data_IF_552973097880
#
_entry.id   IF_552973097880
#
_cell.length_a   1.000
_cell.length_b   1.000
_cell.length_c   1.000
_cell.angle_alpha   90.00
_cell.angle_beta   90.00
_cell.angle_gamma   90.00
#
_symmetry.space_group_name_H-M   'P 1'
#
loop_
_entity.id
_entity.type
_entity.pdbx_description
1 polymer ?
#
# COMPACT_ATOMS: atom_id res chain seq x y z
N UNK A 1 28.23 45.56 -22.21
CA UNK A 1 27.79 44.14 -22.47
C UNK A 1 28.03 43.30 -21.52
N UNK A 2 27.02 43.08 -19.99
CA UNK A 2 27.34 42.39 -19.43
C UNK A 2 25.63 42.37 -18.44
N UNK A 3 24.91 43.13 -18.99
CA UNK A 3 23.43 42.78 -18.87
C UNK A 3 22.79 41.78 -19.41
N UNK A 4 23.20 41.49 -20.59
CA UNK A 4 21.97 40.73 -21.10
C UNK A 4 21.92 39.33 -20.85
N UNK A 5 22.72 39.05 -19.94
CA UNK A 5 22.47 37.58 -19.47
C UNK A 5 21.93 37.51 -18.38
N UNK A 6 21.02 38.23 -18.19
CA UNK A 6 20.01 37.66 -17.04
C UNK A 6 18.78 38.39 -17.21
N UNK A 7 18.38 38.69 -18.56
CA UNK A 7 17.28 38.45 -19.30
C UNK A 7 17.07 36.75 -19.42
N UNK A 8 17.94 36.00 -20.04
CA UNK A 8 18.12 34.85 -20.72
C UNK A 8 17.80 33.69 -20.07
N UNK A 9 17.38 34.00 -18.31
CA UNK A 9 17.45 32.90 -17.03
C UNK A 9 15.88 33.39 -16.50
N UNK A 10 15.20 34.17 -16.79
CA UNK A 10 14.24 34.64 -16.39
C UNK A 10 12.88 33.34 -17.93
N UNK A 11 13.35 33.13 -18.66
CA UNK A 11 12.57 32.44 -19.58
C UNK A 11 12.25 31.32 -19.31
N UNK A 12 12.77 30.32 -18.69
CA UNK A 12 12.69 29.11 -18.21
C UNK A 12 11.20 28.89 -17.31
N UNK A 13 10.38 29.41 -17.77
CA UNK A 13 9.06 28.72 -17.27
C UNK A 13 9.21 27.09 -17.31
N UNK A 14 9.07 26.72 -16.00
CA UNK A 14 9.11 25.23 -16.35
C UNK A 14 7.27 25.11 -15.87
N UNK A 15 6.61 25.04 -16.94
CA UNK A 15 5.20 24.76 -16.77
C UNK A 15 5.43 23.39 -17.09
N UNK A 16 5.48 22.80 -15.95
CA UNK A 16 5.19 21.23 -15.43
C UNK A 16 4.06 21.26 -15.85
N UNK A 17 3.67 20.68 -17.07
CA UNK A 17 1.88 20.23 -17.40
C UNK A 17 1.93 18.53 -16.53
N UNK A 18 1.74 19.28 -15.43
CA UNK A 18 1.11 17.40 -14.85
C UNK A 18 -0.42 17.50 -15.68
N UNK A 19 0.40 16.35 -16.87
CA UNK A 19 -1.08 15.75 -17.29
C UNK A 19 -1.44 15.03 -16.21
N UNK A 20 -2.80 15.52 -15.76
CA UNK A 20 -3.55 15.01 -15.12
C UNK A 20 -4.48 13.98 -16.69
N UNK A 21 -3.56 12.47 -16.62
CA UNK A 21 -4.06 11.78 -17.11
C UNK A 21 -5.00 11.45 -16.65
N UNK A 22 -6.52 12.09 -16.88
CA UNK A 22 -8.33 11.53 -15.87
C UNK A 22 -8.13 9.97 -16.62
N UNK A 23 -7.50 9.04 -17.00
CA UNK A 23 -7.58 7.83 -17.47
C UNK A 23 -6.34 7.22 -16.11
N UNK A 24 -5.64 7.40 -15.11
CA UNK A 24 -4.79 6.61 -13.99
C UNK A 24 -5.92 6.74 -12.97
N UNK A 25 -7.35 7.04 -13.18
CA UNK A 25 -8.38 6.79 -11.37
C UNK A 25 -8.58 5.44 -11.82
N UNK A 26 -8.30 4.47 -12.90
CA UNK A 26 -9.22 3.22 -12.56
C UNK A 26 -7.94 2.22 -11.97
N UNK A 27 -7.17 2.75 -11.80
CA UNK A 27 -5.90 1.51 -11.64
C UNK A 27 -4.94 2.27 -10.32
N UNK A 28 -5.87 2.62 -9.12
CA UNK A 28 -5.43 2.79 -7.68
C UNK A 28 -4.26 1.73 -7.64
N UNK A 29 -3.49 1.28 -7.04
CA UNK A 29 -2.83 0.30 -6.62
C UNK A 29 -3.05 -0.67 -5.74
N UNK A 30 -2.98 -2.10 -6.01
CA UNK A 30 -4.18 -2.76 -4.63
C UNK A 30 -3.20 -2.44 -3.39
N UNK A 31 -2.20 -2.57 -3.66
CA UNK A 31 -1.72 -2.03 -2.25
C UNK A 31 -1.81 -0.78 -1.08
N UNK A 32 -1.88 0.65 -1.84
CA UNK A 32 -2.08 1.43 -1.44
C UNK A 32 -3.76 1.48 -1.22
N UNK A 33 -4.83 0.93 -1.82
CA UNK A 33 -6.25 0.53 -1.24
C UNK A 33 -6.39 -0.04 -0.10
N UNK A 34 -5.27 -1.21 0.09
CA UNK A 34 -4.93 -2.28 0.93
C UNK A 34 -4.85 -1.31 2.47
N UNK A 35 -3.60 -0.56 2.14
CA UNK A 35 -2.91 0.72 3.40
C UNK A 35 -4.32 1.21 3.76
N UNK A 36 -5.17 2.56 2.65
CA UNK A 36 -6.08 2.82 2.99
C UNK A 36 -7.11 2.53 3.90
N UNK A 37 -7.44 1.06 3.57
CA UNK A 37 -8.40 0.64 4.87
C UNK A 37 -7.68 0.05 5.55
N UNK A 38 -6.28 -1.08 5.97
CA UNK A 38 -6.13 -0.98 7.23
C UNK A 38 -5.78 -0.31 7.72
N UNK A 39 -5.66 1.57 7.67
CA UNK A 39 -5.89 3.00 8.53
C UNK A 39 -6.79 3.25 9.25
N UNK A 40 -8.04 2.97 8.64
CA UNK A 40 -9.36 3.14 9.12
C UNK A 40 -9.64 1.66 10.14
N UNK A 41 -8.91 1.04 10.89
CA UNK A 41 -9.31 -0.40 11.49
C UNK A 41 -9.19 0.51 13.03
N UNK A 42 -10.20 0.35 13.49
CA UNK A 42 -10.33 0.70 14.74
C UNK A 42 -9.10 -0.12 16.18
N UNK A 43 -8.29 1.01 16.82
CA UNK A 43 -7.17 0.66 17.77
C UNK A 43 -7.59 -0.36 18.36
N UNK A 44 -8.76 -0.38 19.11
CA UNK A 44 -9.12 -1.23 20.08
C UNK A 44 -9.67 -2.88 19.82
N UNK A 45 -9.69 -3.01 18.40
CA UNK A 45 -9.48 -4.19 17.79
C UNK A 45 -7.50 -4.99 17.65
N UNK A 46 -6.90 -4.09 18.24
CA UNK A 46 -5.38 -4.44 17.86
C UNK A 46 -5.10 -4.84 19.52
N UNK A 47 -5.10 -5.75 19.61
CA UNK A 47 -4.70 -6.41 21.02
C UNK A 47 -3.35 -6.11 21.82
N UNK A 48 -2.15 -6.55 20.51
CA UNK A 48 -1.00 -6.13 21.13
C UNK A 48 -1.00 -4.31 21.05
N UNK A 49 -0.23 -3.60 22.18
CA UNK A 49 0.81 -2.34 22.13
C UNK A 49 1.29 -2.26 21.69
N UNK A 50 2.46 -3.45 20.99
CA UNK A 50 3.37 -2.80 20.19
C UNK A 50 2.99 -2.83 18.39
N UNK A 51 2.15 -3.75 18.39
CA UNK A 51 1.24 -3.11 17.02
C UNK A 51 0.66 -2.05 17.35
N UNK A 52 0.28 -1.06 18.24
CA UNK A 52 -0.63 -0.38 18.03
C UNK A 52 0.47 0.98 17.32
N UNK A 53 1.24 1.03 17.72
CA UNK A 53 2.45 2.01 17.35
C UNK A 53 2.80 1.97 16.05
N UNK A 54 2.75 1.05 15.70
CA UNK A 54 3.18 0.46 14.12
C UNK A 54 2.36 -0.13 13.53
N UNK A 55 0.74 0.47 13.88
CA UNK A 55 -0.96 -0.16 13.19
C UNK A 55 -0.64 -0.54 11.65
N UNK A 56 -0.56 0.20 11.07
CA UNK A 56 -0.20 0.55 9.27
C UNK A 56 0.22 -0.59 9.08
N UNK A 57 1.57 -0.69 9.53
CA UNK A 57 2.55 -1.93 9.17
C UNK A 57 2.64 -2.79 9.46
N UNK A 58 1.95 -3.44 10.85
CA UNK A 58 1.99 -4.70 11.29
C UNK A 58 0.69 -5.34 10.75
N UNK A 59 -0.06 -4.34 10.54
CA UNK A 59 -1.51 -4.60 9.48
C UNK A 59 -1.03 -5.61 7.83
N UNK A 60 -0.25 -4.74 7.49
CA UNK A 60 0.16 -4.65 6.17
C UNK A 60 0.82 -6.01 6.04
N UNK A 61 1.83 -5.78 7.25
CA UNK A 61 2.79 -7.15 7.22
C UNK A 61 1.95 -8.32 7.40
N UNK A 62 0.99 -8.28 7.94
CA UNK A 62 0.21 -9.69 8.69
C UNK A 62 -0.66 -10.05 7.17
N UNK A 63 -1.23 -9.29 6.23
CA UNK A 63 -1.81 -9.69 5.08
C UNK A 63 -1.06 -10.11 4.23
N UNK A 64 0.58 -9.53 4.62
CA UNK A 64 1.59 -10.37 3.16
C UNK A 64 1.86 -11.23 3.53
N UNK A 65 2.01 -11.97 4.98
CA UNK A 65 2.73 -12.90 5.34
C UNK A 65 1.36 -14.27 5.41
N UNK A 66 0.34 -13.83 5.40
CA UNK A 66 -0.88 -14.90 5.15
C UNK A 66 -1.07 -15.41 3.75
N UNK A 67 -1.10 -14.08 2.89
CA UNK A 67 -0.98 -14.42 1.02
C UNK A 67 0.07 -15.06 1.08
N UNK A 68 1.08 -14.97 1.32
CA UNK A 68 2.72 -15.91 1.31
C UNK A 68 2.00 -16.82 1.89
N UNK A 69 2.15 -17.16 2.76
CA UNK A 69 1.58 -18.26 3.37
C UNK A 69 0.89 -19.59 2.75
N UNK A 70 -0.20 -18.60 2.34
CA UNK A 70 -1.65 -19.44 1.78
C UNK A 70 -0.93 -20.24 0.29
N UNK A 71 -0.06 -19.08 -0.50
CA UNK A 71 0.83 -19.24 -1.77
C UNK A 71 2.00 -20.33 -1.28
N UNK A 72 2.05 -20.91 -0.63
CA UNK A 72 2.94 -21.92 -0.26
C UNK A 72 4.73 -21.25 0.00
N UNK A 73 4.77 -19.89 0.22
CA UNK A 73 5.98 -19.32 -0.49
C UNK A 73 6.82 -18.90 0.80
N UNK A 74 6.05 -18.66 1.73
CA UNK A 74 6.26 -18.76 3.21
C UNK A 74 6.05 -19.93 3.90
N UNK A 75 7.59 -20.89 4.24
CA UNK A 75 6.77 -22.18 5.44
C UNK A 75 7.03 -21.48 6.89
N UNK A 76 7.63 -20.59 7.17
CA UNK A 76 7.60 -19.88 8.45
C UNK A 76 6.64 -18.81 9.11
N UNK A 77 5.34 -19.21 9.40
CA UNK A 77 4.43 -18.31 9.78
C UNK A 77 4.85 -18.00 11.55
N UNK A 78 4.70 -16.62 11.77
CA UNK A 78 4.32 -16.43 12.93
C UNK A 78 2.57 -15.95 13.22
N UNK A 79 2.69 -16.87 14.57
CA UNK A 79 1.60 -16.88 14.93
C UNK A 79 0.79 -15.89 15.43
N UNK A 80 1.39 -14.66 15.79
CA UNK A 80 1.22 -12.93 16.06
C UNK A 80 0.26 -12.65 14.82
N UNK A 81 1.13 -12.38 13.88
CA UNK A 81 0.65 -11.88 12.61
C UNK A 81 -0.66 -12.41 12.00
N UNK A 82 -1.29 -13.57 12.72
CA UNK A 82 -2.30 -14.57 11.84
C UNK A 82 -3.53 -13.93 13.08
N UNK A 83 -2.88 -13.55 13.97
CA UNK A 83 -4.39 -12.81 14.87
C UNK A 83 -4.63 -11.10 14.09
N UNK A 84 -3.74 -10.73 14.06
CA UNK A 84 -3.65 -9.16 13.18
C UNK A 84 -4.54 -9.87 11.72
N UNK A 85 -3.95 -10.25 11.30
CA UNK A 85 -4.51 -11.01 10.15
C UNK A 85 -5.84 -11.17 10.02
N UNK A 86 -6.75 -11.33 10.98
CA UNK A 86 -7.72 -11.95 11.12
C UNK A 86 -8.72 -10.62 11.55
N UNK A 87 -8.40 -10.13 12.14
CA UNK A 87 -8.42 -8.19 12.35
C UNK A 87 -8.69 -7.87 10.86
N UNK A 88 -7.62 -7.27 10.16
CA UNK A 88 -7.48 -6.86 8.72
C UNK A 88 -8.30 -7.11 8.18
N UNK A 89 -8.87 -8.40 7.54
CA UNK A 89 -9.70 -9.71 6.94
C UNK A 89 -11.07 -8.85 7.23
N UNK A 90 -11.52 -9.14 8.49
CA UNK A 90 -12.77 -8.69 8.92
C UNK A 90 -13.08 -7.40 8.38
N UNK A 91 -12.33 -6.37 8.58
CA UNK A 91 -12.18 -5.10 7.63
C UNK A 91 -12.42 -4.75 6.80
N UNK A 92 -11.66 -5.32 6.06
CA UNK A 92 -10.81 -5.16 4.54
C UNK A 92 -10.85 -6.44 3.14
N UNK A 93 -12.11 -6.86 3.57
CA UNK A 93 -11.74 -8.60 3.26
C UNK A 93 -12.25 -8.35 1.72
N UNK A 94 -12.61 -7.58 1.09
CA UNK A 94 -12.69 -7.23 -0.92
C UNK A 94 -11.58 -6.96 -1.35
N UNK A 95 -10.97 -5.93 -0.51
CA UNK A 95 -9.85 -5.05 -1.08
C UNK A 95 -8.20 -6.36 -0.77
N UNK A 96 -8.15 -7.48 0.11
CA UNK A 96 -7.24 -8.11 -0.03
C UNK A 96 -7.51 -9.34 -0.79
N UNK A 97 -8.58 -9.86 -0.91
CA UNK A 97 -9.16 -10.82 -1.40
C UNK A 97 -8.41 -10.26 -2.94
N UNK A 98 -8.61 -8.96 -3.79
CA UNK A 98 -8.28 -8.15 -4.83
C UNK A 98 -6.66 -8.34 -5.11
N UNK A 99 -5.91 -7.98 -3.70
CA UNK A 99 -4.66 -7.76 -3.53
C UNK A 99 -4.10 -9.32 -3.72
N UNK A 100 -4.45 -10.39 -2.96
CA UNK A 100 -4.27 -11.69 -3.19
C UNK A 100 -4.32 -12.17 -4.35
N UNK A 101 -5.85 -11.81 -5.24
CA UNK A 101 -5.47 -12.35 -6.63
C UNK A 101 -4.49 -11.65 -7.00
N UNK A 102 -4.43 -10.45 -7.53
CA UNK A 102 -2.91 -9.81 -8.16
C UNK A 102 -1.89 -10.39 -7.72
N UNK A 103 -1.04 -11.70 -6.45
CA UNK A 103 -0.17 -12.24 -6.32
C UNK A 103 -0.58 -13.57 -6.85
N UNK A 104 -1.74 -13.79 -7.05
CA UNK A 104 -1.50 -15.53 -7.82
C UNK A 104 -1.26 -15.46 -8.76
N UNK A 105 -1.67 -14.41 -9.84
CA UNK A 105 -1.64 -13.89 -10.90
C UNK A 105 -0.32 -13.81 -11.11
N UNK A 106 0.80 -13.63 -10.45
CA UNK A 106 2.12 -13.70 -10.55
C UNK A 106 3.12 -14.48 -9.98
N UNK A 107 2.39 -15.24 -9.15
CA UNK A 107 2.85 -16.92 -8.89
C UNK A 107 3.11 -17.98 -9.97
N UNK A 108 2.04 -17.55 -10.97
CA UNK A 108 1.69 -18.70 -11.69
C UNK A 108 2.09 -17.92 -13.58
N UNK A 109 2.84 -16.95 -13.34
CA UNK A 109 3.35 -16.71 -14.52
C UNK A 109 5.36 -17.35 -14.56
#
# INVERSE_FOLDING_TARGET
>A
MKIWILIFLLSFSFSVHCNNDIDSQENINSVIQVMECLRNIPDKEIKNPDHLVSKELSLMTSVIENITLELGTNTNEQKEFRELYKVAYKHCPKIIDTLKAGYESTANK
#
